data_IF_147625277246
#
_entry.id   IF_147625277246
#
_cell.length_a   1.000
_cell.length_b   1.000
_cell.length_c   1.000
_cell.angle_alpha   90.00
_cell.angle_beta   90.00
_cell.angle_gamma   90.00
#
_symmetry.space_group_name_H-M   'P 1'
#
loop_
_entity.id
_entity.type
_entity.pdbx_description
1 polymer ?
#
# COMPACT_ATOMS: atom_id res chain seq x y z
N UNK A 1 24.81 37.29 -56.79
CA UNK A 1 24.84 38.12 -56.16
C UNK A 1 25.60 37.93 -54.41
N UNK A 2 26.03 36.68 -54.58
CA UNK A 2 26.20 36.01 -53.08
C UNK A 2 27.60 36.04 -52.29
N UNK A 3 28.68 36.74 -53.36
CA UNK A 3 29.54 37.20 -53.11
C UNK A 3 30.03 38.48 -51.87
N UNK A 4 29.25 39.19 -51.97
CA UNK A 4 29.23 40.43 -50.92
C UNK A 4 28.82 39.94 -49.67
N UNK A 5 27.88 39.16 -49.43
CA UNK A 5 27.35 38.89 -48.51
C UNK A 5 28.64 37.55 -48.00
N UNK A 6 29.69 37.20 -48.65
CA UNK A 6 30.38 36.32 -48.18
C UNK A 6 31.08 36.53 -46.62
N UNK A 7 31.33 37.78 -45.97
CA UNK A 7 31.81 37.53 -44.71
C UNK A 7 30.67 37.61 -43.74
N UNK A 8 29.62 37.85 -44.07
CA UNK A 8 28.62 38.25 -42.84
C UNK A 8 27.97 36.41 -42.65
N UNK A 9 27.94 35.64 -43.90
CA UNK A 9 27.44 34.18 -43.51
C UNK A 9 28.65 33.58 -42.96
N UNK A 10 30.16 33.87 -43.19
CA UNK A 10 31.10 33.47 -42.22
C UNK A 10 31.31 33.52 -41.01
N UNK A 11 30.51 35.31 -40.68
CA UNK A 11 30.43 35.66 -39.19
C UNK A 11 28.78 35.01 -38.47
N UNK A 12 27.92 34.93 -39.40
CA UNK A 12 26.79 34.43 -38.56
C UNK A 12 26.97 32.64 -38.30
N UNK A 13 27.85 32.21 -39.33
CA UNK A 13 27.95 30.61 -39.25
C UNK A 13 28.57 30.66 -38.03
N UNK A 14 29.54 31.19 -37.65
CA UNK A 14 30.68 31.34 -36.54
C UNK A 14 30.15 31.58 -35.16
N UNK A 15 28.79 32.64 -35.27
CA UNK A 15 28.21 33.06 -34.00
C UNK A 15 27.12 31.89 -33.53
N UNK A 16 26.93 31.20 -34.39
CA UNK A 16 26.03 29.80 -34.90
C UNK A 16 26.91 28.32 -34.09
N UNK A 17 28.09 28.84 -34.47
CA UNK A 17 28.89 26.83 -34.16
C UNK A 17 29.37 27.57 -32.73
N UNK A 18 29.40 28.78 -32.36
CA UNK A 18 30.04 29.18 -30.70
C UNK A 18 28.75 29.29 -29.63
N UNK A 19 27.71 29.22 -30.69
CA UNK A 19 26.35 29.22 -29.65
C UNK A 19 25.99 27.73 -29.70
N UNK A 20 26.35 27.02 -29.97
CA UNK A 20 25.86 25.09 -30.17
C UNK A 20 27.00 25.20 -29.38
N UNK A 21 28.47 25.40 -29.26
CA UNK A 21 29.79 24.99 -28.52
C UNK A 21 29.58 25.38 -27.01
N UNK A 22 28.81 26.66 -26.63
CA UNK A 22 28.77 26.87 -25.37
C UNK A 22 27.35 26.06 -24.54
N UNK A 23 26.02 25.75 -25.65
CA UNK A 23 25.37 25.01 -24.94
C UNK A 23 25.74 23.35 -24.67
N UNK A 24 26.36 22.87 -25.72
CA UNK A 24 27.31 21.74 -25.83
C UNK A 24 27.98 21.60 -24.07
N UNK A 25 29.41 22.57 -23.88
CA UNK A 25 29.67 22.54 -23.25
C UNK A 25 30.17 23.48 -21.83
N UNK A 26 29.61 24.59 -21.55
CA UNK A 26 29.29 25.66 -20.70
C UNK A 26 28.20 26.15 -20.28
N UNK A 27 26.59 25.07 -20.81
CA UNK A 27 25.70 25.24 -19.89
C UNK A 27 25.62 23.87 -18.58
N UNK A 28 26.16 24.30 -17.27
CA UNK A 28 26.20 23.88 -16.30
C UNK A 28 24.36 22.70 -16.29
N UNK A 29 24.97 21.66 -15.80
CA UNK A 29 23.63 20.43 -16.20
C UNK A 29 22.87 21.46 -15.09
N UNK A 30 21.47 21.32 -15.47
CA UNK A 30 20.29 22.59 -14.06
C UNK A 30 20.14 20.98 -13.67
N UNK A 31 20.70 21.12 -12.28
CA UNK A 31 19.94 19.77 -11.63
C UNK A 31 18.72 19.29 -11.63
N UNK A 32 18.44 18.37 -12.32
CA UNK A 32 17.21 18.14 -12.57
C UNK A 32 16.52 18.36 -11.09
N UNK A 33 15.39 19.35 -10.89
CA UNK A 33 14.73 19.46 -9.66
C UNK A 33 14.08 17.74 -9.07
N UNK A 34 14.34 17.56 -7.77
CA UNK A 34 14.10 16.48 -7.00
C UNK A 34 13.18 16.23 -7.13
N UNK A 35 11.81 15.96 -8.37
CA UNK A 35 10.84 15.44 -8.36
C UNK A 35 10.73 14.12 -8.09
N UNK A 36 10.57 13.73 -6.87
CA UNK A 36 10.12 12.27 -6.33
C UNK A 36 8.87 11.62 -6.64
N UNK A 37 8.88 11.15 -8.44
CA UNK A 37 7.76 10.58 -8.90
C UNK A 37 8.12 9.59 -9.97
N UNK A 38 8.81 8.29 -8.90
CA UNK A 38 9.11 7.20 -9.69
C UNK A 38 9.18 7.59 -11.68
N UNK A 39 10.05 7.90 -11.81
CA UNK A 39 10.17 8.51 -13.08
C UNK A 39 10.81 7.55 -13.97
N UNK A 40 10.11 7.35 -15.25
CA UNK A 40 10.71 6.32 -16.36
C UNK A 40 11.71 5.46 -16.13
N UNK A 41 12.77 6.14 -15.74
CA UNK A 41 13.82 5.46 -15.17
C UNK A 41 13.64 4.08 -13.86
N UNK A 42 13.33 4.59 -13.11
CA UNK A 42 12.35 3.34 -12.32
C UNK A 42 11.81 2.08 -12.67
N UNK A 43 10.71 2.69 -13.20
CA UNK A 43 9.33 1.89 -13.97
C UNK A 43 10.29 1.11 -15.20
N UNK A 44 11.42 1.71 -15.74
CA UNK A 44 11.85 0.91 -16.74
C UNK A 44 13.15 -0.14 -16.05
N UNK A 45 13.63 -0.03 -14.92
CA UNK A 45 14.59 -0.32 -14.06
C UNK A 45 13.88 -1.95 -13.73
N UNK A 46 12.61 -1.32 -13.19
CA UNK A 46 11.55 -2.77 -12.40
C UNK A 46 11.23 -3.45 -13.79
N UNK A 47 10.77 -3.23 -14.73
CA UNK A 47 10.66 -4.08 -16.02
C UNK A 47 11.67 -4.50 -16.71
N UNK A 48 12.89 -4.31 -16.52
CA UNK A 48 14.83 -5.02 -16.97
C UNK A 48 14.01 -6.19 -16.01
N UNK A 49 14.33 -6.13 -14.82
CA UNK A 49 14.28 -7.15 -13.44
C UNK A 49 12.84 -8.10 -13.96
N UNK A 50 12.47 -8.07 -14.04
CA UNK A 50 11.13 -8.91 -14.47
C UNK A 50 11.41 -9.47 -15.92
N UNK A 51 11.48 -9.05 -16.96
CA UNK A 51 12.35 -9.15 -18.26
C UNK A 51 13.42 -10.52 -17.86
N UNK A 52 14.12 -9.98 -17.32
CA UNK A 52 15.45 -10.53 -16.95
C UNK A 52 15.42 -12.13 -16.10
N UNK A 53 14.41 -11.73 -15.20
CA UNK A 53 13.75 -13.46 -14.11
C UNK A 53 13.08 -14.13 -15.04
N UNK A 54 12.47 -13.60 -15.89
CA UNK A 54 11.58 -13.82 -16.71
C UNK A 54 12.49 -15.43 -17.69
N UNK A 55 13.48 -14.46 -18.54
CA UNK A 55 14.52 -14.82 -19.84
C UNK A 55 15.70 -16.27 -18.73
N UNK A 56 15.54 -15.96 -16.91
CA UNK A 56 16.44 -17.18 -16.70
C UNK A 56 14.98 -18.37 -16.05
N UNK A 57 14.20 -18.01 -16.23
CA UNK A 57 13.19 -19.49 -15.78
C UNK A 57 13.02 -19.56 -17.09
N UNK A 58 13.02 -19.09 -18.11
CA UNK A 58 12.65 -19.67 -19.34
C UNK A 58 13.67 -20.69 -19.84
N UNK A 59 15.53 -20.35 -19.66
CA UNK A 59 16.45 -20.67 -19.55
C UNK A 59 16.56 -22.31 -18.79
N UNK A 60 15.75 -22.17 -17.66
CA UNK A 60 15.56 -23.12 -16.72
C UNK A 60 15.51 -24.80 -17.39
N UNK A 61 16.06 -25.77 -17.49
CA UNK A 61 15.99 -26.71 -17.65
C UNK A 61 15.88 -27.71 -16.85
N UNK A 62 14.68 -28.06 -16.43
CA UNK A 62 14.59 -29.06 -15.38
C UNK A 62 15.57 -30.68 -15.98
N UNK A 63 16.17 -31.12 -15.42
CA UNK A 63 16.79 -32.44 -15.96
C UNK A 63 15.79 -33.42 -15.69
N UNK A 64 15.08 -34.19 -16.10
CA UNK A 64 14.43 -34.89 -16.10
C UNK A 64 14.38 -36.63 -15.88
N UNK A 65 15.71 -36.53 -16.02
CA UNK A 65 16.74 -37.87 -15.77
C UNK A 65 16.22 -37.96 -14.19
N UNK A 66 15.99 -37.38 -13.42
CA UNK A 66 15.75 -37.66 -12.30
C UNK A 66 14.76 -38.38 -11.57
N UNK A 67 13.23 -38.12 -12.58
CA UNK A 67 12.14 -38.65 -12.38
C UNK A 67 12.26 -40.24 -12.95
N UNK A 68 13.54 -40.69 -13.58
CA UNK A 68 13.42 -41.69 -14.10
C UNK A 68 14.52 -42.88 -12.84
N UNK A 69 14.93 -42.23 -11.79
CA UNK A 69 15.78 -42.55 -11.52
C UNK A 69 14.92 -43.73 -10.67
N UNK A 70 15.33 -45.43 -10.59
CA UNK A 70 14.84 -46.52 -9.71
C UNK A 70 14.28 -46.07 -8.46
N UNK A 71 15.34 -45.01 -7.67
CA UNK A 71 15.10 -44.10 -6.62
C UNK A 71 13.69 -43.42 -6.31
N UNK A 72 13.70 -42.59 -7.12
CA UNK A 72 12.60 -41.81 -7.60
C UNK A 72 11.38 -42.54 -7.56
N UNK A 73 11.26 -43.72 -8.41
CA UNK A 73 10.04 -44.35 -8.83
C UNK A 73 9.71 -45.54 -7.43
N UNK A 74 10.45 -45.40 -6.38
CA UNK A 74 10.71 -46.28 -5.29
C UNK A 74 9.81 -45.07 -4.43
N UNK A 75 9.75 -43.74 -4.03
CA UNK A 75 8.84 -42.89 -3.39
C UNK A 75 7.92 -43.72 -3.39
N UNK A 76 7.25 -43.78 -2.14
CA UNK A 76 5.51 -44.02 -1.62
C UNK A 76 5.29 -43.09 -0.65
N UNK A 77 4.24 -42.45 -1.21
CA UNK A 77 3.55 -41.57 -0.54
C UNK A 77 3.05 -41.91 0.93
N UNK A 78 3.42 -41.51 1.73
CA UNK A 78 3.14 -42.04 3.52
C UNK A 78 1.78 -40.95 4.27
N UNK A 79 1.20 -39.86 3.12
CA UNK A 79 0.18 -39.28 3.69
C UNK A 79 -0.64 -40.10 4.25
N UNK A 80 -0.70 -39.41 5.53
CA UNK A 80 -2.10 -40.06 6.67
C UNK A 80 -3.08 -39.34 6.41
N UNK A 81 -4.22 -39.85 6.13
CA UNK A 81 -5.64 -38.78 5.70
C UNK A 81 -5.62 -37.84 6.84
N UNK A 82 -6.16 -36.58 7.09
CA UNK A 82 -6.40 -36.05 8.24
C UNK A 82 -7.31 -36.25 8.36
N UNK A 83 -7.61 -36.35 10.09
CA UNK A 83 -8.82 -36.45 10.80
C UNK A 83 -9.68 -35.28 10.78
N UNK A 84 -11.03 -35.45 10.30
CA UNK A 84 -11.62 -34.07 10.52
C UNK A 84 -11.65 -33.91 12.45
N UNK A 85 -10.81 -32.06 12.38
CA UNK A 85 -10.88 -32.12 14.21
C UNK A 85 -12.14 -31.35 14.63
N UNK A 86 -12.46 -31.61 15.63
CA UNK A 86 -13.84 -30.99 16.03
C UNK A 86 -13.71 -28.95 15.63
N UNK A 87 -14.46 -28.68 15.24
CA UNK A 87 -14.63 -27.14 15.24
C UNK A 87 -14.54 -26.49 16.36
N UNK A 88 -13.68 -25.91 16.23
CA UNK A 88 -12.93 -25.30 17.48
C UNK A 88 -14.51 -24.08 18.43
N UNK A 89 -14.06 -23.42 19.42
CA UNK A 89 -14.81 -22.39 19.88
C UNK A 89 -15.16 -21.26 18.97
N UNK A 90 -16.67 -20.80 18.49
CA UNK A 90 -16.75 -19.99 17.48
C UNK A 90 -16.21 -18.91 18.21
N UNK A 91 -15.57 -18.45 19.50
CA UNK A 91 -14.91 -17.63 19.84
C UNK A 91 -13.90 -18.14 20.68
N UNK A 92 -12.80 -18.21 20.28
CA UNK A 92 -11.23 -18.39 21.43
C UNK A 92 -11.42 -17.54 22.19
N UNK A 93 -11.49 -16.87 22.55
CA UNK A 93 -11.69 -16.06 23.70
C UNK A 93 -12.91 -15.63 24.62
N UNK A 94 -13.42 -16.62 24.23
CA UNK A 94 -14.91 -15.68 25.67
C UNK A 94 -14.22 -16.86 26.65
N UNK A 95 -15.12 -16.20 27.85
CA UNK A 95 -14.17 -16.84 29.21
C UNK A 95 -14.88 -17.87 29.31
N UNK A 96 -14.30 -18.91 30.12
CA UNK A 96 -14.55 -20.26 30.48
C UNK A 96 -15.92 -20.15 31.32
N UNK A 97 -16.82 -20.63 31.12
CA UNK A 97 -18.01 -20.74 32.26
C UNK A 97 -17.62 -20.65 33.46
N UNK A 98 -17.70 -19.94 34.37
CA UNK A 98 -17.26 -19.68 35.59
C UNK A 98 -16.24 -18.66 35.90
N UNK A 99 -15.35 -18.84 34.61
CA UNK A 99 -14.32 -17.19 35.32
C UNK A 99 -14.33 -15.70 34.38
N UNK A 100 -16.01 -15.65 34.90
CA UNK A 100 -16.04 -14.60 34.93
C UNK A 100 -14.84 -13.58 36.00
N UNK A 101 -14.14 -13.17 35.67
CA UNK A 101 -13.04 -12.20 36.20
C UNK A 101 -13.52 -10.81 36.41
N UNK A 102 -14.40 -10.62 37.47
CA UNK A 102 -14.91 -9.70 37.74
C UNK A 102 -13.44 -8.76 37.75
N UNK A 103 -13.26 -8.25 37.20
CA UNK A 103 -12.16 -6.97 36.86
C UNK A 103 -12.57 -5.86 37.35
N UNK A 104 -12.78 -5.77 38.44
CA UNK A 104 -13.61 -3.97 39.02
C UNK A 104 -12.60 -3.25 38.78
N UNK A 105 -12.18 -2.67 37.96
CA UNK A 105 -11.34 -1.68 37.33
C UNK A 105 -11.76 -0.53 38.06
N UNK A 106 -11.41 -0.02 39.27
CA UNK A 106 -11.98 0.80 39.90
C UNK A 106 -10.95 2.19 39.24
N UNK A 107 -11.91 2.87 38.26
CA UNK A 107 -11.32 4.02 37.70
C UNK A 107 -12.44 5.08 38.71
N UNK A 108 -11.40 5.52 39.85
CA UNK A 108 -11.10 6.94 40.53
C UNK A 108 -11.19 7.95 39.74
N UNK A 109 -12.65 8.30 38.88
CA UNK A 109 -13.03 9.72 38.97
C UNK A 109 -12.30 10.78 40.11
N UNK A 110 -11.26 11.11 40.02
CA UNK A 110 -11.22 12.65 41.07
C UNK A 110 -12.15 13.69 40.64
N UNK A 111 -13.19 13.36 41.21
CA UNK A 111 -13.60 14.87 42.04
C UNK A 111 -12.98 16.21 41.92
N UNK A 112 -12.73 16.92 40.93
CA UNK A 112 -12.33 17.91 40.83
C UNK A 112 -13.07 19.19 41.24
N UNK A 113 -13.07 19.39 42.90
CA UNK A 113 -14.02 20.25 43.70
C UNK A 113 -13.75 21.67 43.29
N UNK A 114 -14.33 22.47 42.29
CA UNK A 114 -14.41 23.83 41.79
C UNK A 114 -15.51 24.45 42.83
N UNK A 115 -14.68 25.14 43.63
CA UNK A 115 -15.25 26.62 44.17
C UNK A 115 -16.15 27.51 43.27
N UNK A 116 -17.28 28.30 44.27
CA UNK A 116 -17.36 29.51 44.05
C UNK A 116 -19.33 29.66 43.57
N UNK A 117 -19.84 29.93 44.18
CA UNK A 117 -20.98 30.68 44.10
C UNK A 117 -21.79 31.06 43.15
N UNK A 118 -23.08 31.31 42.82
CA UNK A 118 -24.24 31.89 42.88
C UNK A 118 -25.04 31.70 41.68
N UNK A 119 -26.33 31.34 42.21
CA UNK A 119 -27.31 32.52 41.54
C UNK A 119 -28.11 31.48 40.15
N UNK A 120 -29.16 31.37 39.99
CA UNK A 120 -30.82 31.81 39.47
C UNK A 120 -30.85 30.50 38.23
N UNK A 121 -32.41 30.63 38.84
CA UNK A 121 -33.40 29.80 38.29
C UNK A 121 -33.05 29.38 36.32
N UNK A 122 -33.81 28.72 35.82
CA UNK A 122 -35.03 29.00 35.21
C UNK A 122 -35.50 27.76 34.99
N UNK A 123 -36.90 26.56 35.21
CA UNK A 123 -38.32 26.43 34.81
C UNK A 123 -38.21 26.07 33.39
N UNK A 124 -39.43 24.52 33.87
CA UNK A 124 -40.70 24.47 32.81
C UNK A 124 -39.69 24.13 31.31
N UNK A 125 -40.55 22.53 30.82
CA UNK A 125 -41.61 22.48 29.50
C UNK A 125 -41.28 21.20 29.43
N UNK A 126 -41.68 20.39 29.64
CA UNK A 126 -43.04 19.98 28.84
C UNK A 126 -43.21 19.30 27.46
N UNK A 127 -43.52 17.94 27.67
CA UNK A 127 -44.42 16.97 26.29
C UNK A 127 -43.99 16.75 24.94
N UNK A 128 -43.98 15.84 25.10
CA UNK A 128 -44.77 14.83 23.66
C UNK A 128 -44.76 13.29 23.90
N UNK A 129 -45.87 12.53 23.38
CA UNK A 129 -46.10 11.48 23.80
C UNK A 129 -46.04 10.79 22.53
N UNK A 130 -46.24 9.34 22.16
CA UNK A 130 -47.17 8.27 20.88
C UNK A 130 -46.20 8.04 19.82
N UNK A 131 -46.21 6.98 19.84
CA UNK A 131 -45.65 6.38 18.36
C UNK A 131 -45.49 4.77 18.81
N UNK A 132 -46.29 3.78 19.29
CA UNK A 132 -46.70 2.18 18.40
C UNK A 132 -46.52 1.84 17.59
N UNK A 133 -46.25 0.53 16.37
CA UNK A 133 -46.61 -0.08 15.84
C UNK A 133 -46.21 0.37 14.37
N UNK A 134 -44.86 -0.41 13.99
CA UNK A 134 -45.18 -0.62 12.62
C UNK A 134 -45.07 -2.34 12.25
N UNK A 135 -46.11 -3.04 11.69
CA UNK A 135 -45.99 -4.37 11.31
C UNK A 135 -45.50 -4.36 9.93
N UNK A 136 -44.53 -4.82 9.34
CA UNK A 136 -44.29 -5.78 8.26
C UNK A 136 -43.19 -6.80 8.40
N UNK A 137 -43.70 -7.94 8.34
CA UNK A 137 -43.44 -8.69 6.59
C UNK A 137 -44.28 -10.03 6.47
N UNK A 138 -45.03 -10.00 5.99
CA UNK A 138 -45.41 -11.23 5.09
C UNK A 138 -44.08 -11.68 3.98
N UNK A 139 -43.87 -12.86 3.69
CA UNK A 139 -43.64 -13.47 2.56
C UNK A 139 -43.33 -14.94 2.70
N UNK A 140 -44.62 -15.58 1.55
CA UNK A 140 -44.93 -17.11 1.56
C UNK A 140 -45.24 -16.73 0.04
#
# INVERSE_FOLDING_TARGET
MLKKYRKIIIFILVVVLSFVLYTIFLKPQAEQALLDSSGPAQVNAVGQEIIDTLNRIQSLELDKSVFNDPLYLRLRDDSQPIEDEDLGRSNPFEPLSGQSNNINIDFEAQEIENDEEGGENIENSETQEAGLENQNNNNQ
#
